data_IF_061571437157
#
_entry.id   IF_061571437157
#
_cell.length_a   1.000
_cell.length_b   1.000
_cell.length_c   1.000
_cell.angle_alpha   90.00
_cell.angle_beta   90.00
_cell.angle_gamma   90.00
#
_symmetry.space_group_name_H-M   'P 1'
#
loop_
_entity.id
_entity.type
_entity.pdbx_description
1 polymer ?
#
# COMPACT_ATOMS: atom_id res chain seq x y z
N UNK A 1 -16.14 13.94 -1.60
CA UNK A 1 -14.66 14.54 -1.35
C UNK A 1 -15.43 14.64 0.45
N UNK A 2 -16.10 15.24 0.51
CA UNK A 2 -16.81 15.44 2.50
C UNK A 2 -16.46 14.07 2.94
N UNK A 3 -16.64 12.69 2.54
CA UNK A 3 -16.31 11.58 3.53
C UNK A 3 -14.81 11.44 4.02
N UNK A 4 -13.88 12.17 3.32
CA UNK A 4 -11.89 11.96 2.99
C UNK A 4 -12.07 12.97 4.70
N UNK A 5 -12.53 14.25 4.84
CA UNK A 5 -11.88 14.68 5.73
C UNK A 5 -12.18 14.16 7.30
N UNK A 6 -12.96 14.05 7.27
CA UNK A 6 -13.72 13.34 8.97
C UNK A 6 -12.88 11.96 9.27
N UNK A 7 -12.60 11.29 8.27
CA UNK A 7 -12.00 10.27 8.58
C UNK A 7 -10.40 10.25 8.40
N UNK A 8 -10.04 11.23 7.56
CA UNK A 8 -8.49 11.61 8.13
C UNK A 8 -8.28 11.95 9.63
N UNK A 9 -8.88 12.48 10.25
CA UNK A 9 -9.28 13.73 11.28
C UNK A 9 -9.28 12.67 12.68
N UNK A 10 -10.44 11.48 11.83
CA UNK A 10 -10.40 10.40 12.76
C UNK A 10 -9.29 9.41 13.18
N UNK A 11 -8.07 9.27 12.00
CA UNK A 11 -7.28 8.54 12.40
C UNK A 11 -6.00 8.98 12.95
N UNK A 12 -6.01 10.23 12.27
CA UNK A 12 -4.29 10.93 12.54
C UNK A 12 -4.37 12.67 13.22
N UNK A 13 -5.54 12.92 13.42
CA UNK A 13 -6.23 14.10 14.35
C UNK A 13 -5.69 15.26 13.09
N UNK A 14 -5.51 16.23 13.73
CA UNK A 14 -4.93 18.11 12.61
C UNK A 14 -3.84 17.81 12.18
N UNK A 15 -2.78 17.30 13.01
CA UNK A 15 -1.57 17.09 12.14
C UNK A 15 -2.27 15.88 10.92
N UNK A 16 -2.95 14.89 11.04
CA UNK A 16 -3.51 14.25 9.92
C UNK A 16 -4.20 15.22 8.18
N UNK A 17 -5.07 16.47 8.77
CA UNK A 17 -5.44 17.34 7.90
C UNK A 17 -3.99 17.47 6.98
N UNK A 18 -3.08 18.39 7.95
CA UNK A 18 -2.20 19.19 7.17
C UNK A 18 -1.37 18.16 6.04
N UNK A 19 -0.72 16.51 6.54
CA UNK A 19 -0.34 15.71 6.00
C UNK A 19 -1.10 15.32 4.84
N UNK A 20 -2.55 15.07 5.27
CA UNK A 20 -3.46 14.76 4.07
C UNK A 20 -3.48 15.67 2.84
N UNK A 21 -3.50 17.49 2.84
CA UNK A 21 -3.57 18.07 2.45
C UNK A 21 -1.96 18.33 1.58
N UNK A 22 -0.97 18.03 2.14
CA UNK A 22 0.37 17.69 1.61
C UNK A 22 0.51 16.77 0.51
N UNK A 23 -0.15 15.68 0.99
CA UNK A 23 0.08 14.39 0.13
C UNK A 23 -0.86 14.56 -1.46
N UNK A 24 -1.99 15.78 -1.03
CA UNK A 24 -3.17 15.59 -1.82
C UNK A 24 -2.72 16.81 -2.71
N UNK A 25 -2.09 17.58 -2.46
CA UNK A 25 -0.87 18.78 -3.16
C UNK A 25 0.29 17.78 -4.43
N UNK A 26 1.17 17.29 -3.14
CA UNK A 26 1.81 16.05 -3.84
C UNK A 26 1.27 15.46 -5.23
N UNK A 27 0.23 14.53 -4.98
CA UNK A 27 -0.51 14.03 -5.76
C UNK A 27 -1.03 14.42 -7.21
N UNK A 28 -1.49 15.89 -6.51
CA UNK A 28 -1.82 17.04 -7.83
C UNK A 28 -0.23 17.43 -9.05
N UNK A 29 0.58 17.62 -8.19
CA UNK A 29 1.75 18.08 -8.78
C UNK A 29 2.06 17.08 -10.13
N UNK A 30 2.53 16.23 -8.76
CA UNK A 30 2.67 14.81 -9.84
C UNK A 30 1.71 13.88 -11.32
N UNK A 31 0.73 14.09 -10.94
CA UNK A 31 -0.31 13.81 -12.28
C UNK A 31 0.43 15.50 -13.11
N UNK A 32 0.26 16.73 -13.05
CA UNK A 32 0.51 17.45 -13.58
C UNK A 32 2.04 17.41 -14.13
N UNK A 33 3.11 17.09 -13.63
CA UNK A 33 4.21 16.62 -14.49
C UNK A 33 4.32 15.32 -14.93
N UNK A 34 2.75 14.26 -15.29
CA UNK A 34 2.81 13.14 -15.66
C UNK A 34 3.22 11.92 -15.47
N UNK A 35 3.80 11.93 -14.11
CA UNK A 35 3.94 10.90 -13.49
C UNK A 35 2.60 10.08 -13.05
N UNK A 36 2.75 8.71 -13.24
CA UNK A 36 1.42 7.94 -13.00
C UNK A 36 1.53 7.18 -11.56
N UNK A 37 3.45 7.21 -10.92
CA UNK A 37 2.71 6.41 -9.66
C UNK A 37 4.01 7.53 -8.78
N UNK A 38 3.73 7.30 -7.43
CA UNK A 38 4.68 7.65 -6.40
C UNK A 38 5.03 6.19 -5.64
N UNK A 39 6.30 6.63 -5.59
CA UNK A 39 6.68 5.81 -4.01
C UNK A 39 6.38 5.99 -3.03
N UNK A 40 5.85 5.24 -1.75
CA UNK A 40 5.72 5.37 -0.67
C UNK A 40 6.00 4.35 -0.18
N UNK A 41 6.80 4.95 1.22
CA UNK A 41 7.08 3.88 2.67
C UNK A 41 5.61 3.24 2.61
N UNK A 42 5.51 2.35 3.36
CA UNK A 42 4.50 1.41 3.80
C UNK A 42 4.89 0.32 4.68
N UNK A 43 4.40 0.46 6.19
CA UNK A 43 5.31 -0.27 7.26
C UNK A 43 6.86 0.25 6.98
N UNK A 44 7.53 -0.77 6.81
CA UNK A 44 8.59 -1.52 6.77
C UNK A 44 9.45 -1.54 5.55
N UNK A 45 8.40 -1.47 3.80
CA UNK A 45 8.91 -1.55 2.82
C UNK A 45 8.13 -0.19 1.67
N UNK A 46 8.30 -0.29 0.52
CA UNK A 46 8.32 0.80 -0.34
C UNK A 46 7.40 -0.33 -1.59
N UNK A 47 6.04 0.86 -1.74
CA UNK A 47 5.03 0.60 -2.95
C UNK A 47 5.45 1.48 -3.99
N UNK A 48 5.36 0.72 -5.02
CA UNK A 48 4.51 2.00 -6.36
C UNK A 48 2.61 2.23 -6.36
N UNK A 49 2.81 3.41 -5.97
CA UNK A 49 0.94 3.95 -5.56
C UNK A 49 0.96 4.34 -7.23
N UNK A 50 -0.43 3.82 -7.89
CA UNK A 50 -1.03 5.07 -8.76
C UNK A 50 -1.97 6.32 -8.48
N UNK A 51 -1.37 7.63 -8.96
CA UNK A 51 -1.75 9.07 -8.48
C UNK A 51 -2.83 9.16 -9.18
N UNK A 52 -4.46 8.14 -9.66
CA UNK A 52 -5.36 8.01 -9.77
C UNK A 52 -6.07 6.99 -9.28
N UNK A 53 -5.36 5.84 -8.95
CA UNK A 53 -6.12 5.01 -8.16
C UNK A 53 -6.72 6.17 -6.87
N UNK A 54 -8.53 5.37 -7.00
CA UNK A 54 -8.95 6.12 -5.55
C UNK A 54 -8.78 5.14 -4.03
N UNK A 55 -8.51 4.21 -4.76
CA UNK A 55 -8.82 2.95 -3.58
C UNK A 55 -7.02 3.04 -2.77
N UNK A 56 -6.99 2.20 -2.76
CA UNK A 56 -5.61 1.36 -2.15
C UNK A 56 -4.75 2.69 -2.06
N UNK A 57 -3.88 2.94 -3.17
CA UNK A 57 -2.98 3.56 -3.48
C UNK A 57 -2.87 4.85 -2.95
N UNK A 58 -4.28 5.69 -2.96
CA UNK A 58 -4.28 6.92 -2.30
C UNK A 58 -4.52 6.77 -0.74
N UNK A 59 -5.27 5.52 -0.10
CA UNK A 59 -5.10 5.47 1.23
C UNK A 59 -3.64 5.08 1.44
N UNK A 60 -3.11 4.36 0.88
CA UNK A 60 -1.67 4.34 1.56
C UNK A 60 -0.84 5.84 1.45
N UNK A 61 -0.85 6.54 0.18
CA UNK A 61 0.17 7.84 -0.11
C UNK A 61 -0.91 8.55 0.93
N UNK A 62 -1.40 8.71 1.80
CA UNK A 62 -1.95 9.44 2.81
C UNK A 62 -2.22 9.18 4.39
N UNK A 63 -2.02 7.53 3.97
CA UNK A 63 -1.86 7.28 5.95
C UNK A 63 -0.73 5.93 6.34
N UNK A 64 -0.18 6.01 4.96
CA UNK A 64 1.04 4.84 4.99
C UNK A 64 1.36 3.75 5.82
N UNK A 65 -0.44 3.22 6.19
CA UNK A 65 -0.89 1.79 6.32
C UNK A 65 -1.95 1.57 5.86
N UNK A 66 -2.54 0.13 6.29
CA UNK A 66 -3.66 -0.23 6.22
C UNK A 66 -4.21 -1.25 6.70
N UNK A 67 -5.24 -1.73 7.26
CA UNK A 67 -5.70 -2.88 7.83
C UNK A 67 -4.66 -3.12 8.36
N UNK A 68 -3.95 -2.36 9.69
CA UNK A 68 -2.88 -3.05 11.22
C UNK A 68 -3.15 -4.26 11.53
N UNK A 69 -4.53 -4.69 11.86
CA UNK A 69 -5.09 -5.70 12.43
C UNK A 69 -4.39 -7.36 11.66
N UNK A 70 -4.27 -6.91 10.21
CA UNK A 70 -3.66 -7.68 9.04
C UNK A 70 -2.51 -7.94 9.28
N UNK A 71 -1.70 -7.39 9.14
CA UNK A 71 -0.31 -7.15 9.40
C UNK A 71 -0.19 -7.85 10.67
N UNK A 72 -0.26 -7.50 11.71
CA UNK A 72 -0.15 -7.95 13.18
C UNK A 72 -0.27 -9.71 13.07
N UNK A 73 -1.53 -10.09 12.48
CA UNK A 73 -2.17 -10.96 12.26
C UNK A 73 -0.81 -12.30 11.45
N UNK A 74 -0.71 -11.74 10.26
CA UNK A 74 0.59 -11.94 8.90
C UNK A 74 1.60 -12.37 9.68
N UNK A 75 2.40 -11.43 11.03
CA UNK A 75 3.70 -11.40 12.06
C UNK A 75 3.61 -12.78 12.63
N UNK A 76 2.23 -13.02 13.31
CA UNK A 76 2.12 -13.52 14.06
C UNK A 76 1.99 -15.17 13.65
N UNK A 77 1.40 -15.25 11.96
CA UNK A 77 1.52 -15.95 11.77
C UNK A 77 2.15 -17.44 10.54
N UNK A 78 3.20 -16.13 10.12
CA UNK A 78 4.12 -16.33 9.38
C UNK A 78 5.39 -17.08 9.76
N UNK A 79 6.23 -17.66 9.10
CA UNK A 79 7.29 -18.20 9.67
C UNK A 79 8.93 -18.39 8.74
N UNK A 80 9.72 -18.21 8.65
CA UNK A 80 10.75 -18.29 7.74
C UNK A 80 10.94 -19.76 7.47
N UNK A 81 10.77 -19.55 6.09
CA UNK A 81 10.94 -20.73 5.07
C UNK A 81 9.28 -21.20 4.62
N UNK A 82 8.49 -20.67 4.99
CA UNK A 82 7.32 -20.97 4.33
C UNK A 82 7.12 -20.81 3.02
N UNK A 83 5.70 -21.59 2.17
CA UNK A 83 5.61 -21.30 1.09
C UNK A 83 4.43 -20.54 1.12
N UNK A 84 3.78 -19.37 0.62
CA UNK A 84 2.49 -18.34 0.43
C UNK A 84 2.16 -18.59 -1.05
N UNK A 85 0.69 -18.59 -0.93
CA UNK A 85 -0.40 -18.22 -2.30
C UNK A 85 -0.96 -17.07 -1.89
N UNK A 86 -0.72 -16.04 -2.28
CA UNK A 86 -1.27 -14.65 -2.09
C UNK A 86 -2.46 -14.34 -3.12
N UNK A 87 -3.22 -14.90 -3.20
CA UNK A 87 -5.09 -14.51 -4.47
C UNK A 87 -5.38 -13.09 -4.06
N UNK A 88 -5.38 -12.62 -5.13
CA UNK A 88 -5.46 -11.16 -5.52
C UNK A 88 -4.62 -10.44 -5.04
N UNK A 89 -3.09 -10.63 -5.91
CA UNK A 89 -1.97 -10.01 -4.79
C UNK A 89 -1.99 -8.25 -4.97
N UNK A 90 -2.78 -7.93 -6.09
CA UNK A 90 -3.04 -6.22 -6.49
C UNK A 90 -2.16 -5.59 -6.85
N UNK A 91 -1.71 -4.92 -5.92
CA UNK A 91 -0.44 -3.47 -6.10
C UNK A 91 0.60 -4.78 -5.45
N UNK A 92 0.75 -5.74 -4.70
CA UNK A 92 1.57 -6.17 -3.98
C UNK A 92 1.78 -5.81 -2.70
N UNK A 93 0.38 -5.20 -2.43
CA UNK A 93 0.79 -4.90 -0.65
C UNK A 93 0.93 -6.16 0.44
N UNK A 94 -0.06 -7.06 0.40
CA UNK A 94 0.17 -8.03 1.22
C UNK A 94 1.36 -9.39 0.73
N UNK A 95 1.69 -9.47 -1.04
CA UNK A 95 3.00 -10.39 -1.17
C UNK A 95 4.15 -9.56 -0.35
N UNK A 96 4.49 -8.69 -0.81
CA UNK A 96 5.45 -8.24 0.17
C UNK A 96 5.93 -8.13 1.30
N UNK A 97 4.81 -8.09 2.29
CA UNK A 97 4.80 -8.45 3.58
C UNK A 97 4.90 -9.82 3.83
N UNK A 98 4.59 -10.48 3.17
CA UNK A 98 4.67 -11.90 3.38
C UNK A 98 5.98 -12.64 2.82
N UNK A 99 6.64 -11.90 1.56
CA UNK A 99 7.99 -12.25 1.05
C UNK A 99 9.02 -11.92 2.16
N UNK A 100 8.95 -10.54 2.75
CA UNK A 100 9.68 -9.88 4.35
C UNK A 100 9.65 -11.03 4.98
N UNK A 101 8.19 -11.06 5.88
CA UNK A 101 8.36 -11.90 6.35
C UNK A 101 8.57 -13.76 6.59
N UNK A 102 8.55 -14.15 5.75
CA UNK A 102 9.10 -15.34 5.41
C UNK A 102 10.47 -15.95 4.91
N UNK A 103 11.32 -14.65 4.74
CA UNK A 103 12.30 -14.61 4.51
C UNK A 103 12.90 -15.22 3.09
N UNK A 104 14.15 -15.36 3.01
CA UNK A 104 15.02 -15.94 1.19
C UNK A 104 14.61 -16.90 1.14
N UNK A 105 14.54 -18.10 2.42
CA UNK A 105 14.48 -19.59 2.47
C UNK A 105 12.71 -20.04 2.17
N UNK A 106 11.88 -18.71 2.03
CA UNK A 106 10.56 -19.43 1.78
C UNK A 106 10.36 -18.78 0.29
N UNK A 107 8.88 -18.89 -0.16
CA UNK A 107 8.36 -18.52 -1.13
C UNK A 107 7.18 -17.98 -1.71
N UNK A 108 7.11 -16.64 -2.24
CA UNK A 108 5.17 -16.17 -2.58
C UNK A 108 4.82 -16.29 -3.66
N UNK A 109 3.85 -17.06 -4.29
CA UNK A 109 3.29 -17.36 -5.08
C UNK A 109 2.41 -16.29 -5.06
N UNK A 110 2.14 -14.78 -6.07
CA UNK A 110 1.28 -13.89 -5.88
C UNK A 110 0.53 -14.04 -7.35
N UNK A 111 -1.08 -14.21 -7.42
CA UNK A 111 -1.88 -13.99 -8.20
C UNK A 111 -2.86 -12.99 -8.55
N UNK A 112 -2.68 -12.10 -9.33
CA UNK A 112 -3.43 -11.08 -9.61
C UNK A 112 -3.79 -10.91 -11.02
N UNK A 113 -5.44 -11.07 -11.56
CA UNK A 113 -6.36 -10.99 -12.23
C UNK A 113 -5.99 -10.06 -12.90
N UNK A 114 -6.16 -8.76 -13.18
CA UNK A 114 -6.07 -7.65 -13.53
C UNK A 114 -4.31 -6.90 -14.39
N UNK A 115 -4.47 -7.03 -15.46
CA UNK A 115 -3.31 -6.57 -15.55
C UNK A 115 -2.19 -5.43 -16.00
N UNK A 116 -3.26 -4.48 -15.21
CA UNK A 116 -2.20 -2.88 -14.90
C UNK A 116 -1.51 -3.36 -13.50
N UNK A 117 -2.28 -4.32 -12.85
CA UNK A 117 -1.85 -4.80 -11.24
C UNK A 117 -0.70 -5.62 -11.42
N UNK A 118 -0.98 -6.63 -12.47
CA UNK A 118 0.48 -7.50 -12.46
C UNK A 118 1.84 -6.72 -12.98
N UNK A 119 2.00 -5.47 -13.74
CA UNK A 119 3.22 -4.85 -13.94
C UNK A 119 3.75 -4.47 -13.09
N UNK A 120 2.43 -3.84 -11.51
CA UNK A 120 3.20 -3.45 -10.33
C UNK A 120 3.74 -4.69 -9.45
N UNK A 121 3.34 -5.84 -9.87
CA UNK A 121 4.35 -7.22 -9.24
C UNK A 121 5.76 -7.25 -9.49
N UNK A 122 6.25 -6.96 -10.50
CA UNK A 122 7.61 -7.12 -11.58
C UNK A 122 8.69 -5.64 -10.90
#
# INVERSE_FOLDING_TARGET
>A
MSGNISRVYRYLGTRGLIVAFFFSLIIKISRLLGKKHLVRSVHNYKLYLDTRDQGLSRTLSLFGQREVDHYLMLHAILKPGMNVLDIGANIGYYAIMESIAIGSSGSVIAIEPILPNIEMLR
#
